data_IF_717499055279
#
_entry.id   IF_717499055279
#
_cell.length_a   1.000
_cell.length_b   1.000
_cell.length_c   1.000
_cell.angle_alpha   90.00
_cell.angle_beta   90.00
_cell.angle_gamma   90.00
#
_symmetry.space_group_name_H-M   'P 1'
#
loop_
_entity.id
_entity.type
_entity.pdbx_description
1 polymer ?
#
# COMPACT_ATOMS: atom_id res chain seq x y z
N UNK A 1 -24.75 -0.79 -7.03
CA UNK A 1 -23.95 -0.58 -6.00
C UNK A 1 -24.75 -0.86 -5.02
N UNK A 2 -23.99 -2.04 -4.28
CA UNK A 2 -24.70 -2.58 -2.79
C UNK A 2 -24.52 -0.84 -1.91
N UNK A 3 -25.64 -1.06 -1.43
CA UNK A 3 -25.62 -0.23 -0.22
C UNK A 3 -24.94 -0.25 1.16
N UNK A 4 -23.71 0.68 1.12
CA UNK A 4 -22.95 0.54 2.18
C UNK A 4 -23.86 1.11 3.21
N UNK A 5 -24.33 0.99 4.16
CA UNK A 5 -25.08 1.50 5.25
C UNK A 5 -23.66 1.83 6.08
N UNK A 6 -22.65 3.34 5.89
CA UNK A 6 -22.42 3.76 6.46
C UNK A 6 -22.88 3.75 8.04
N UNK A 7 -22.25 3.12 9.09
CA UNK A 7 -22.76 3.27 10.01
C UNK A 7 -22.30 4.39 10.59
N UNK A 8 -23.46 5.55 10.87
CA UNK A 8 -23.44 7.03 11.43
C UNK A 8 -22.09 7.51 12.31
N UNK A 9 -22.56 6.76 13.70
CA UNK A 9 -21.60 6.63 14.55
C UNK A 9 -20.00 6.44 13.79
N UNK A 10 -19.88 5.96 13.57
CA UNK A 10 -18.53 5.50 12.81
C UNK A 10 -17.90 7.15 12.19
N UNK A 11 -18.59 7.43 10.83
CA UNK A 11 -18.59 8.17 10.37
C UNK A 11 -18.49 9.81 11.27
N UNK A 12 -18.98 9.66 11.90
CA UNK A 12 -18.99 10.98 13.30
C UNK A 12 -17.73 10.93 13.86
N UNK A 13 -17.51 9.75 13.87
CA UNK A 13 -15.95 9.37 15.34
C UNK A 13 -15.08 10.07 13.97
N UNK A 14 -14.46 9.60 12.72
CA UNK A 14 -13.70 10.09 11.98
C UNK A 14 -14.02 11.33 11.54
N UNK A 15 -14.85 11.89 11.34
CA UNK A 15 -15.16 13.55 10.64
C UNK A 15 -14.52 14.17 12.18
N UNK A 16 -14.85 14.02 13.39
CA UNK A 16 -14.53 14.59 14.14
C UNK A 16 -12.92 15.19 14.83
N UNK A 17 -11.99 14.49 13.97
CA UNK A 17 -11.30 14.26 14.56
C UNK A 17 -10.25 14.50 13.42
N UNK A 18 -10.67 15.09 12.06
CA UNK A 18 -10.51 15.06 10.80
C UNK A 18 -10.41 16.54 10.22
N UNK A 19 -11.44 17.74 10.87
CA UNK A 19 -11.62 18.84 10.59
C UNK A 19 -11.42 20.14 11.66
N UNK A 20 -11.19 20.98 11.44
CA UNK A 20 -10.37 22.17 12.12
C UNK A 20 -11.98 22.89 11.78
N UNK A 21 -11.75 24.16 12.80
CA UNK A 21 -13.13 24.44 12.68
C UNK A 21 -13.28 25.45 11.35
N UNK A 22 -11.96 26.06 10.95
CA UNK A 22 -12.05 26.31 9.54
C UNK A 22 -12.48 25.95 8.07
N UNK A 23 -12.01 24.52 8.43
CA UNK A 23 -12.59 23.33 7.16
C UNK A 23 -14.14 23.24 7.68
N UNK A 24 -14.67 23.44 8.44
CA UNK A 24 -15.76 23.33 8.83
C UNK A 24 -16.70 24.16 8.25
N UNK A 25 -16.40 25.77 8.32
CA UNK A 25 -17.02 27.11 7.61
C UNK A 25 -16.87 26.37 6.10
N UNK A 26 -15.77 26.25 6.02
CA UNK A 26 -15.98 26.09 4.02
C UNK A 26 -17.03 24.73 3.50
N UNK A 27 -16.95 23.62 4.65
CA UNK A 27 -17.93 22.67 4.31
C UNK A 27 -19.16 23.27 4.35
N UNK A 28 -19.59 24.43 5.55
CA UNK A 28 -20.75 24.92 5.67
C UNK A 28 -21.24 25.59 4.55
N UNK A 29 -20.58 26.77 4.27
CA UNK A 29 -20.65 27.34 2.66
C UNK A 29 -20.85 26.58 1.50
N UNK A 30 -20.48 25.32 1.25
CA UNK A 30 -20.66 23.95 0.08
C UNK A 30 -22.41 23.93 0.07
N UNK A 31 -22.31 23.65 1.39
CA UNK A 31 -23.71 22.90 1.87
C UNK A 31 -24.81 24.13 1.97
N UNK A 32 -24.53 25.45 2.11
CA UNK A 32 -25.29 26.11 1.85
C UNK A 32 -26.35 26.03 3.63
N UNK A 33 -25.26 25.81 4.47
CA UNK A 33 -25.34 25.94 5.57
C UNK A 33 -24.98 27.08 6.53
N UNK A 34 -25.62 27.99 7.21
CA UNK A 34 -25.43 29.21 7.88
C UNK A 34 -24.95 28.95 9.35
N UNK A 35 -23.38 29.21 9.33
CA UNK A 35 -22.39 29.12 10.11
C UNK A 35 -22.68 29.44 11.50
N UNK A 36 -23.64 30.66 11.32
CA UNK A 36 -23.76 31.21 12.56
C UNK A 36 -24.72 30.49 13.26
N UNK A 37 -26.02 29.99 12.67
CA UNK A 37 -26.72 29.25 13.32
C UNK A 37 -26.12 28.04 14.10
N UNK A 38 -25.06 27.20 13.57
CA UNK A 38 -24.75 26.30 14.64
C UNK A 38 -23.09 26.32 15.04
N UNK A 39 -22.85 28.31 15.39
CA UNK A 39 -22.04 28.54 16.41
C UNK A 39 -20.97 28.72 15.95
N UNK A 40 -20.25 28.58 14.70
CA UNK A 40 -19.11 28.13 14.06
C UNK A 40 -18.47 30.12 14.38
N UNK A 41 -18.95 31.17 14.47
CA UNK A 41 -18.95 32.45 14.74
C UNK A 41 -18.19 32.70 16.23
N UNK A 42 -18.20 31.71 17.03
CA UNK A 42 -17.75 32.03 18.31
C UNK A 42 -16.70 30.76 18.40
N UNK A 43 -15.88 30.24 17.32
CA UNK A 43 -14.67 29.68 17.22
C UNK A 43 -14.90 28.33 18.37
N UNK A 44 -15.87 27.76 18.19
CA UNK A 44 -16.17 25.92 19.70
C UNK A 44 -15.16 25.38 19.10
N UNK A 45 -15.36 24.27 19.81
CA UNK A 45 -14.58 23.23 19.56
C UNK A 45 -14.97 22.10 18.10
N UNK A 46 -13.91 22.44 17.64
CA UNK A 46 -15.07 21.36 16.02
C UNK A 46 -15.88 20.37 16.61
N UNK A 47 -15.15 19.37 17.53
CA UNK A 47 -16.65 18.47 17.47
C UNK A 47 -17.11 19.44 17.89
N UNK A 48 -17.92 20.28 18.58
CA UNK A 48 -19.25 20.75 18.77
C UNK A 48 -19.66 21.40 17.64
N UNK A 49 -19.12 22.23 17.04
CA UNK A 49 -19.29 22.39 15.45
C UNK A 49 -20.30 21.26 14.10
N UNK A 50 -19.23 20.24 14.56
CA UNK A 50 -19.57 18.90 14.07
C UNK A 50 -20.68 18.51 14.10
N UNK A 51 -21.00 18.71 15.77
CA UNK A 51 -22.41 17.81 16.08
C UNK A 51 -23.57 18.59 15.63
N UNK A 52 -23.25 20.37 15.59
CA UNK A 52 -24.55 21.25 15.40
C UNK A 52 -24.71 21.22 13.69
N UNK A 53 -23.51 21.04 12.75
CA UNK A 53 -23.84 20.90 11.57
C UNK A 53 -24.31 19.22 11.01
N UNK A 54 -24.05 18.30 11.58
CA UNK A 54 -24.87 17.13 11.48
C UNK A 54 -25.94 16.83 11.72
N UNK A 55 -26.25 17.71 12.59
CA UNK A 55 -27.34 17.60 13.73
C UNK A 55 -28.81 18.74 12.48
N UNK A 56 -27.98 19.40 12.02
CA UNK A 56 -28.72 21.04 11.18
C UNK A 56 -28.98 19.95 9.76
N UNK A 57 -27.74 19.45 9.32
CA UNK A 57 -27.89 18.01 7.76
C UNK A 57 -29.57 17.40 7.84
N UNK A 58 -29.13 16.70 9.07
CA UNK A 58 -30.21 15.39 9.74
C UNK A 58 -31.48 16.41 9.48
N UNK A 59 -32.23 17.22 10.20
CA UNK A 59 -33.12 18.14 9.92
C UNK A 59 -33.49 18.53 8.56
N UNK A 60 -32.42 18.60 7.42
CA UNK A 60 -32.71 18.98 6.51
C UNK A 60 -33.00 17.93 5.23
N UNK A 61 -32.80 16.69 6.12
CA UNK A 61 -32.69 15.32 5.12
C UNK A 61 -31.52 15.39 4.04
N UNK A 62 -30.31 16.22 4.30
CA UNK A 62 -29.58 16.68 3.00
C UNK A 62 -28.31 15.29 3.52
N UNK A 63 -28.73 14.22 4.10
CA UNK A 63 -27.15 13.42 4.64
C UNK A 63 -26.57 13.17 3.12
N UNK A 64 -27.10 12.80 2.30
CA UNK A 64 -26.09 12.15 0.95
C UNK A 64 -24.95 13.13 0.45
N UNK A 65 -26.32 14.32 0.04
CA UNK A 65 -25.34 15.54 -0.05
C UNK A 65 -24.20 16.16 0.83
N UNK A 66 -24.12 15.78 2.19
CA UNK A 66 -23.11 15.85 3.24
C UNK A 66 -22.01 15.03 2.83
N UNK A 67 -22.31 14.02 3.02
CA UNK A 67 -21.09 12.88 2.13
C UNK A 67 -20.39 13.14 1.44
N UNK A 68 -21.43 13.77 0.08
CA UNK A 68 -20.58 14.11 -1.68
C UNK A 68 -19.69 15.45 -1.12
N UNK A 69 -20.39 16.28 -0.21
CA UNK A 69 -19.19 17.48 0.07
C UNK A 69 -18.22 17.02 0.96
N UNK A 70 -18.18 15.98 1.87
CA UNK A 70 -17.35 15.62 2.82
C UNK A 70 -16.36 14.94 2.30
N UNK A 71 -16.69 14.40 1.38
CA UNK A 71 -15.72 13.48 0.04
C UNK A 71 -15.26 14.27 -0.76
N UNK A 72 -15.50 15.74 -1.49
CA UNK A 72 -14.67 16.37 -2.19
C UNK A 72 -14.05 17.19 -1.87
N UNK A 73 -14.62 17.55 0.07
CA UNK A 73 -13.66 18.32 0.38
C UNK A 73 -12.58 17.59 0.94
N UNK A 74 -12.70 16.44 1.56
CA UNK A 74 -11.61 15.51 1.88
C UNK A 74 -10.69 15.43 0.69
N UNK A 75 -10.61 15.16 -0.58
CA UNK A 75 -10.20 14.97 -1.90
C UNK A 75 -9.46 16.22 -2.03
N UNK A 76 -9.87 17.58 -1.43
CA UNK A 76 -9.27 18.40 -1.40
C UNK A 76 -8.02 19.19 -0.69
N UNK A 77 -8.89 18.84 0.41
CA UNK A 77 -8.20 18.55 1.84
C UNK A 77 -6.51 17.77 1.59
N UNK A 78 -6.81 16.21 1.43
CA UNK A 78 -6.37 16.12 0.61
C UNK A 78 -4.70 16.63 0.33
N UNK A 79 -5.05 18.11 -1.17
CA UNK A 79 -3.31 18.28 -1.27
C UNK A 79 -2.17 19.05 -0.17
N UNK A 80 -2.49 18.67 0.82
CA UNK A 80 -2.04 19.66 1.90
C UNK A 80 -1.15 19.59 3.40
N UNK A 81 -1.48 18.36 3.33
CA UNK A 81 -0.75 17.40 4.40
C UNK A 81 0.72 16.93 4.78
N UNK A 82 1.50 17.50 5.69
CA UNK A 82 2.95 17.00 6.10
C UNK A 82 3.20 15.71 6.94
N UNK A 83 4.14 14.95 6.95
CA UNK A 83 3.76 13.65 8.09
C UNK A 83 4.89 13.75 8.93
N UNK A 84 4.87 12.99 9.94
CA UNK A 84 5.85 12.69 11.42
C UNK A 84 5.83 11.59 11.78
N UNK A 85 6.96 10.90 12.32
CA UNK A 85 7.21 9.23 12.59
C UNK A 85 6.71 9.06 14.01
N UNK A 86 7.20 7.56 13.95
CA UNK A 86 5.57 6.50 14.82
C UNK A 86 6.51 5.86 15.70
N UNK A 87 5.82 5.22 16.76
CA UNK A 87 6.51 4.52 17.88
C UNK A 87 5.85 3.36 17.95
N UNK A 88 6.12 2.84 18.91
CA UNK A 88 6.49 0.98 19.07
C UNK A 88 4.71 0.32 20.01
N UNK A 89 3.79 1.04 20.04
CA UNK A 89 2.68 -0.09 20.70
C UNK A 89 1.35 0.07 19.67
N UNK A 90 1.27 -0.56 19.07
CA UNK A 90 0.05 -1.06 17.52
C UNK A 90 -1.05 -2.33 17.40
N UNK A 91 -2.33 -2.06 17.37
CA UNK A 91 -3.25 -2.88 17.42
C UNK A 91 -4.13 -2.78 15.75
N UNK A 92 -4.38 -4.30 15.40
CA UNK A 92 -5.21 -4.46 14.15
C UNK A 92 -6.23 -3.26 13.50
N UNK A 93 -6.92 -2.90 14.06
CA UNK A 93 -7.95 -1.77 14.54
C UNK A 93 -7.39 -0.33 13.68
N UNK A 94 -6.03 -0.35 14.44
CA UNK A 94 -5.44 0.88 14.55
C UNK A 94 -4.62 1.24 12.68
N UNK A 95 -4.00 -0.04 12.95
CA UNK A 95 -3.70 -0.48 11.27
C UNK A 95 -4.58 -0.38 10.23
N UNK A 96 -5.85 -0.46 10.00
CA UNK A 96 -6.89 -0.73 9.20
C UNK A 96 -7.05 1.43 8.63
N UNK A 97 -7.22 1.81 10.20
CA UNK A 97 -7.46 3.30 10.29
C UNK A 97 -6.04 4.16 9.72
N UNK A 98 -5.29 3.56 10.18
CA UNK A 98 -3.54 4.36 9.23
C UNK A 98 -3.72 4.21 7.55
N UNK A 99 -3.70 3.02 7.31
CA UNK A 99 -3.63 2.28 5.84
C UNK A 99 -4.47 3.36 5.02
N UNK A 100 -5.92 3.97 5.86
CA UNK A 100 -6.99 4.62 5.31
C UNK A 100 -5.81 6.30 5.49
N UNK A 101 -5.61 6.69 6.66
CA UNK A 101 -4.89 8.01 6.69
C UNK A 101 -4.05 8.11 6.08
N UNK A 102 -3.39 7.17 5.59
CA UNK A 102 -1.56 6.84 5.13
C UNK A 102 -2.34 7.05 3.43
N UNK A 103 -2.94 6.13 3.13
CA UNK A 103 -3.42 6.05 1.30
C UNK A 103 -3.95 7.82 1.50
N UNK A 104 -4.96 8.25 2.58
CA UNK A 104 -5.88 9.59 2.06
C UNK A 104 -4.17 10.32 1.86
N UNK A 105 -3.27 10.77 3.10
CA UNK A 105 -1.93 11.11 3.27
C UNK A 105 -1.07 11.15 1.86
N UNK A 106 -1.39 10.13 1.17
CA UNK A 106 -0.19 9.91 -0.09
C UNK A 106 -1.21 10.77 -0.98
N UNK A 107 -2.78 10.30 -1.05
CA UNK A 107 -3.24 11.29 -1.93
C UNK A 107 -3.07 12.84 -1.60
N UNK A 108 -3.29 13.13 -0.08
CA UNK A 108 -3.36 14.34 0.34
C UNK A 108 -1.37 15.21 -0.08
N UNK A 109 -0.24 14.62 -0.10
CA UNK A 109 0.83 14.85 -0.01
C UNK A 109 0.94 15.35 -1.42
N UNK A 110 0.76 15.58 -2.35
CA UNK A 110 1.57 16.36 -3.53
C UNK A 110 2.74 16.46 -3.16
N UNK A 111 4.05 15.80 -2.81
CA UNK A 111 5.15 16.45 -2.77
C UNK A 111 5.63 16.66 -1.70
N UNK A 112 6.03 15.79 -0.65
CA UNK A 112 7.55 15.62 0.23
C UNK A 112 7.65 14.71 1.08
N UNK A 113 8.05 13.63 -0.12
CA UNK A 113 8.41 12.40 0.28
C UNK A 113 9.93 12.19 0.63
N UNK A 114 10.39 11.64 1.79
CA UNK A 114 11.81 11.37 2.11
C UNK A 114 12.39 10.69 1.42
N UNK A 115 12.98 10.73 0.47
CA UNK A 115 14.35 9.85 -0.70
C UNK A 115 13.77 10.34 -1.92
N UNK A 116 15.37 10.25 -2.21
CA UNK A 116 15.90 11.25 -3.84
C UNK A 116 14.58 10.63 -5.05
N UNK A 117 14.07 9.30 -4.83
CA UNK A 117 12.96 8.70 -5.86
C UNK A 117 11.74 9.09 -5.77
N UNK A 118 11.23 9.72 -4.99
CA UNK A 118 9.83 9.62 -4.90
C UNK A 118 8.87 8.48 -3.98
N UNK A 119 9.58 7.95 -3.17
CA UNK A 119 9.04 6.75 -2.95
C UNK A 119 8.79 6.69 -1.24
N UNK A 120 7.81 5.80 -0.59
CA UNK A 120 7.35 6.04 0.69
C UNK A 120 7.96 4.82 1.15
N UNK A 121 8.50 4.58 2.54
CA UNK A 121 9.22 3.67 2.62
C UNK A 121 8.43 3.53 4.10
N UNK A 122 8.08 2.62 4.11
CA UNK A 122 7.22 1.78 5.72
C UNK A 122 8.21 0.86 6.92
N UNK A 123 8.73 1.34 8.23
CA UNK A 123 9.32 0.16 8.56
C UNK A 123 8.18 -0.56 9.46
N UNK A 124 8.39 -1.52 8.92
CA UNK A 124 7.13 -2.78 9.67
C UNK A 124 8.27 -3.80 10.91
N UNK A 125 9.36 -3.50 11.04
CA UNK A 125 10.09 -4.48 11.92
C UNK A 125 9.69 -4.77 13.18
N UNK A 126 9.02 -5.77 13.60
CA UNK A 126 8.71 -5.94 14.60
C UNK A 126 9.73 -5.93 15.75
N UNK A 127 8.92 -5.07 16.70
CA UNK A 127 10.28 -4.93 18.06
C UNK A 127 10.98 -5.54 18.63
N UNK A 128 10.58 -7.38 18.53
CA UNK A 128 11.29 -8.23 18.82
C UNK A 128 11.42 -9.37 17.78
N UNK A 129 12.77 -10.39 17.73
CA UNK A 129 12.24 -11.39 16.91
C UNK A 129 11.67 -12.89 17.39
N UNK A 130 10.98 -12.24 18.45
CA UNK A 130 10.22 -13.35 19.00
C UNK A 130 8.66 -13.30 18.42
N UNK A 131 8.54 -12.46 18.02
CA UNK A 131 7.02 -11.66 17.54
C UNK A 131 6.71 -11.39 15.79
N UNK A 132 7.67 -12.38 15.08
CA UNK A 132 8.04 -12.41 13.61
C UNK A 132 7.54 -13.39 13.02
N UNK A 133 6.74 -14.53 13.76
CA UNK A 133 5.93 -15.65 13.01
C UNK A 133 4.61 -14.64 12.79
N UNK A 134 4.26 -14.51 14.13
CA UNK A 134 2.60 -13.98 14.10
C UNK A 134 2.50 -12.11 12.99
N UNK A 135 3.78 -11.83 12.58
CA UNK A 135 3.34 -10.68 12.22
C UNK A 135 3.20 -10.91 10.30
N UNK A 136 4.39 -12.07 9.75
CA UNK A 136 4.40 -12.23 8.65
C UNK A 136 2.77 -11.76 7.69
N UNK A 137 1.77 -12.35 8.05
CA UNK A 137 0.61 -12.43 7.49
C UNK A 137 -0.04 -11.17 7.87
N UNK A 138 0.44 -10.36 8.79
CA UNK A 138 -0.16 -8.90 8.51
C UNK A 138 0.69 -8.08 7.40
N UNK A 139 1.98 -8.45 6.96
CA UNK A 139 2.49 -7.46 5.73
C UNK A 139 1.51 -8.14 4.55
N UNK A 140 1.55 -9.53 4.35
CA UNK A 140 0.50 -9.62 2.77
C UNK A 140 -0.79 -9.19 2.98
N UNK A 141 -1.25 -9.15 4.07
CA UNK A 141 -2.66 -8.68 4.08
C UNK A 141 -2.68 -7.11 4.26
N UNK A 142 -1.94 -6.46 4.55
CA UNK A 142 -1.43 -4.78 4.77
C UNK A 142 -1.00 -4.07 2.94
N UNK A 143 -0.31 -5.45 3.00
CA UNK A 143 0.01 -5.09 0.98
C UNK A 143 -0.85 -5.03 0.46
N UNK A 144 -1.86 -6.33 0.46
CA UNK A 144 -3.22 -6.71 -0.55
C UNK A 144 -4.45 -5.44 -0.14
N UNK A 145 -4.53 -4.75 0.96
CA UNK A 145 -5.56 -3.65 1.32
C UNK A 145 -4.68 -2.81 0.75
N UNK A 146 -3.66 -2.47 0.87
CA UNK A 146 -3.29 -0.90 0.14
C UNK A 146 -3.57 -1.31 -1.46
N UNK A 147 -2.96 -2.14 -2.15
CA UNK A 147 -3.04 -2.32 -3.24
C UNK A 147 -4.81 -2.39 -3.97
N UNK A 148 -5.31 -2.91 -3.05
CA UNK A 148 -6.82 -2.46 -3.63
C UNK A 148 -7.41 -1.20 -3.55
N UNK A 149 -6.79 -0.21 -2.71
CA UNK A 149 -7.13 1.18 -2.23
C UNK A 149 -5.98 1.77 -3.10
N UNK A 150 -5.13 1.00 -4.12
CA UNK A 150 -4.62 1.91 -5.31
C UNK A 150 -5.09 1.76 -6.67
N UNK A 151 -5.99 0.85 -6.71
CA UNK A 151 -6.66 0.91 -7.82
C UNK A 151 -6.66 1.97 -8.82
N UNK A 152 -6.84 2.08 -10.08
CA UNK A 152 -6.66 2.92 -10.90
C UNK A 152 -4.98 4.32 -10.28
N UNK A 153 -4.65 4.08 -9.67
CA UNK A 153 -3.39 4.86 -8.83
C UNK A 153 -2.29 4.64 -9.70
N UNK A 154 -1.14 5.28 -10.48
CA UNK A 154 -0.46 5.05 -10.89
C UNK A 154 1.27 4.99 -9.93
N UNK A 155 0.71 3.99 -8.84
CA UNK A 155 1.57 3.75 -7.59
C UNK A 155 1.37 2.35 -7.74
N UNK A 156 2.13 1.99 -6.58
CA UNK A 156 2.90 0.15 -6.42
C UNK A 156 2.85 0.00 -5.02
N UNK A 157 2.56 -1.06 -4.03
CA UNK A 157 3.06 -1.43 -2.77
C UNK A 157 4.33 -2.89 -3.01
N UNK A 158 5.10 -2.61 -2.46
CA UNK A 158 6.03 -3.94 -2.33
C UNK A 158 6.72 -4.34 -1.08
N UNK A 159 7.18 -5.53 -1.02
CA UNK A 159 8.19 -5.70 0.31
C UNK A 159 9.54 -5.63 -0.30
N UNK A 160 10.25 -4.42 0.48
CA UNK A 160 11.58 -4.21 0.72
C UNK A 160 12.33 -4.87 1.43
N UNK A 161 13.51 -5.66 0.88
CA UNK A 161 14.67 -6.51 2.35
C UNK A 161 14.07 -7.88 1.95
N UNK A 162 13.39 -8.46 1.15
CA UNK A 162 12.80 -9.86 0.90
C UNK A 162 14.01 -10.38 1.00
N UNK A 163 14.70 -11.69 1.59
CA UNK A 163 15.72 -12.44 1.42
C UNK A 163 15.25 -13.45 2.02
N UNK A 164 16.40 -14.32 1.53
CA UNK A 164 16.54 -16.09 1.35
C UNK A 164 15.78 -16.75 2.82
N UNK A 165 16.13 -16.23 3.51
CA UNK A 165 15.54 -16.40 4.98
C UNK A 165 14.06 -16.08 4.82
N UNK A 166 13.47 -17.00 6.08
CA UNK A 166 11.95 -16.93 6.42
C UNK A 166 12.35 -15.98 7.51
N UNK A 167 12.61 -14.73 7.12
CA UNK A 167 12.58 -13.41 7.68
C UNK A 167 11.53 -12.98 6.70
N UNK A 168 10.64 -12.48 7.36
CA UNK A 168 9.25 -11.17 6.96
C UNK A 168 10.22 -10.05 6.66
N UNK A 169 9.67 -9.40 5.66
CA UNK A 169 10.00 -8.31 4.93
C UNK A 169 10.00 -7.22 5.30
N UNK A 170 11.30 -6.25 6.48
CA UNK A 170 10.93 -5.48 7.69
C UNK A 170 10.24 -4.10 7.14
N UNK A 171 10.01 -4.20 5.70
CA UNK A 171 9.85 -2.70 5.15
C UNK A 171 8.75 -2.97 4.20
N UNK A 172 7.82 -2.18 3.69
CA UNK A 172 6.81 -1.85 2.70
C UNK A 172 7.30 -0.62 1.99
N UNK A 173 7.54 -0.44 0.61
CA UNK A 173 7.54 0.47 -0.27
C UNK A 173 6.54 0.85 -0.73
N UNK A 174 6.04 2.06 -0.72
CA UNK A 174 4.77 2.50 -1.82
C UNK A 174 5.83 3.62 -2.76
N UNK A 175 5.63 3.23 -4.09
CA UNK A 175 6.40 3.94 -5.36
C UNK A 175 5.34 4.70 -6.36
N UNK A 176 5.79 5.55 -6.77
CA UNK A 176 5.00 5.84 -8.25
C UNK A 176 5.52 5.13 -8.83
N UNK A 177 4.81 4.46 -10.46
CA UNK A 177 5.14 3.39 -10.85
C UNK A 177 4.29 3.72 -12.72
N UNK A 178 4.83 3.17 -13.33
CA UNK A 178 4.30 3.32 -14.65
C UNK A 178 4.25 1.76 -15.16
N UNK A 179 4.78 0.73 -14.12
CA UNK A 179 4.84 -0.91 -14.52
C UNK A 179 5.58 -1.41 -13.15
N UNK A 180 5.39 -3.02 -12.75
CA UNK A 180 5.68 -3.82 -11.82
C UNK A 180 7.21 -3.39 -11.83
N UNK A 181 8.17 -3.54 -12.97
CA UNK A 181 9.62 -3.42 -12.78
C UNK A 181 9.82 -2.21 -12.59
N UNK A 182 9.33 -0.92 -12.33
CA UNK A 182 9.82 0.28 -11.24
C UNK A 182 10.37 -0.54 -10.48
N UNK A 183 9.85 -1.09 -9.66
CA UNK A 183 10.24 -2.07 -8.21
C UNK A 183 12.04 -2.21 -8.51
N UNK A 184 12.02 -2.64 -9.40
CA UNK A 184 13.47 -3.34 -9.44
C UNK A 184 14.58 -2.44 -10.16
N UNK A 185 13.91 -1.17 -11.05
CA UNK A 185 14.79 0.27 -10.93
C UNK A 185 15.11 0.93 -9.37
N UNK A 186 13.90 0.51 -8.83
CA UNK A 186 14.60 1.43 -7.12
C UNK A 186 15.36 0.55 -6.28
N UNK A 187 15.18 -0.99 -6.27
CA UNK A 187 15.76 -1.37 -5.77
C UNK A 187 17.49 -1.73 -6.29
N UNK A 188 17.63 -1.16 -7.43
CA UNK A 188 18.53 -1.42 -8.45
C UNK A 188 18.71 -2.86 -8.81
N UNK A 189 17.91 -4.14 -8.04
CA UNK A 189 18.19 -5.17 -8.00
C UNK A 189 19.25 -5.54 -9.48
N UNK A 190 20.06 -6.82 -8.79
CA UNK A 190 21.45 -7.20 -9.68
C UNK A 190 21.74 -8.56 -9.20
N UNK A 191 22.25 -9.08 -10.15
CA UNK A 191 23.25 -10.50 -9.99
C UNK A 191 24.30 -10.12 -9.89
N UNK A 192 25.36 -9.69 -9.14
CA UNK A 192 26.68 -9.02 -9.05
C UNK A 192 27.54 -10.19 -9.02
N UNK A 193 27.23 -11.42 -8.50
CA UNK A 193 28.70 -12.57 -8.97
C UNK A 193 28.07 -13.26 -10.50
N UNK A 194 27.20 -13.16 -11.22
CA UNK A 194 26.82 -12.80 -12.67
C UNK A 194 27.07 -12.16 -13.38
N UNK A 195 27.55 -11.16 -13.29
CA UNK A 195 27.39 -9.84 -14.28
C UNK A 195 25.80 -9.57 -14.86
N UNK A 196 25.26 -9.68 -13.86
CA UNK A 196 23.63 -9.23 -14.53
C UNK A 196 22.87 -7.90 -13.99
N UNK A 197 22.86 -7.12 -15.02
CA UNK A 197 22.65 -5.58 -14.16
C UNK A 197 21.14 -5.47 -14.54
N UNK A 198 20.25 -4.89 -13.76
CA UNK A 198 18.82 -4.77 -13.40
C UNK A 198 18.45 -4.41 -14.86
N UNK A 199 18.41 -3.82 -15.95
CA UNK A 199 18.05 -3.82 -17.23
C UNK A 199 17.81 -5.62 -17.27
N UNK A 200 18.75 -6.40 -17.31
CA UNK A 200 19.11 -7.69 -17.94
C UNK A 200 17.82 -8.58 -17.04
N UNK A 201 18.13 -8.56 -15.65
CA UNK A 201 17.11 -9.43 -14.51
C UNK A 201 15.27 -8.35 -15.03
N UNK A 202 14.91 -7.47 -15.46
CA UNK A 202 14.11 -6.61 -16.08
C UNK A 202 13.63 -7.00 -17.02
N UNK A 203 14.16 -7.60 -18.22
CA UNK A 203 14.11 -8.51 -19.54
C UNK A 203 13.81 -9.72 -19.25
N UNK A 204 14.33 -10.46 -18.80
CA UNK A 204 14.29 -11.88 -18.23
C UNK A 204 12.74 -12.28 -17.62
N UNK A 205 12.12 -11.20 -16.63
CA UNK A 205 11.24 -11.07 -15.66
C UNK A 205 10.26 -10.59 -16.55
N UNK A 206 10.47 -9.93 -17.71
CA UNK A 206 9.08 -9.28 -18.99
C UNK A 206 9.27 -10.58 -19.44
N UNK A 207 10.00 -11.84 -20.32
CA UNK A 207 9.52 -12.61 -21.09
C UNK A 207 8.97 -13.67 -20.40
N UNK A 208 8.73 -13.76 -18.28
CA UNK A 208 7.78 -14.72 -17.88
C UNK A 208 6.40 -14.33 -17.84
N UNK A 209 6.92 -12.57 -17.90
CA UNK A 209 5.38 -11.98 -17.35
C UNK A 209 4.93 -11.64 -18.62
N UNK A 210 5.02 -12.00 -20.09
CA UNK A 210 4.55 -12.12 -21.41
C UNK A 210 4.11 -13.62 -21.43
N UNK A 211 4.60 -14.95 -20.84
CA UNK A 211 4.61 -16.15 -20.89
C UNK A 211 3.62 -16.59 -20.07
N UNK A 212 3.60 -16.33 -18.31
CA UNK A 212 2.98 -16.98 -17.66
C UNK A 212 1.80 -15.81 -16.60
N UNK A 213 2.31 -14.47 -17.22
CA UNK A 213 1.81 -13.26 -15.90
C UNK A 213 2.28 -13.24 -14.30
N UNK A 214 3.27 -12.74 -14.26
CA UNK A 214 3.68 -12.46 -12.89
C UNK A 214 3.39 -10.80 -12.24
N UNK A 215 3.36 -10.96 -11.13
CA UNK A 215 3.03 -10.12 -10.10
C UNK A 215 4.75 -10.15 -9.25
N UNK A 216 5.20 -9.04 -9.76
CA UNK A 216 6.47 -8.77 -8.45
C UNK A 216 6.15 -7.89 -6.89
N UNK A 217 6.03 -9.10 -5.84
CA UNK A 217 5.72 -8.59 -4.58
C UNK A 217 6.68 -7.87 -3.88
N UNK A 218 8.18 -8.63 -4.19
CA UNK A 218 9.19 -8.15 -3.22
C UNK A 218 10.46 -7.42 -4.40
N UNK A 219 10.86 -6.74 -4.30
CA UNK A 219 12.90 -7.02 -4.09
C UNK A 219 13.70 -6.22 -3.33
N UNK A 220 14.88 -6.47 -3.18
CA UNK A 220 16.00 -5.93 -2.66
C UNK A 220 16.99 -5.55 -4.20
N UNK A 221 18.40 -5.58 -3.41
CA UNK A 221 19.24 -5.32 -4.66
C UNK A 221 20.08 -6.47 -5.40
N UNK A 222 19.65 -7.47 -4.55
CA UNK A 222 20.46 -9.09 -5.14
C UNK A 222 19.34 -9.93 -5.16
N UNK A 223 17.85 -9.82 -4.89
CA UNK A 223 16.45 -10.70 -4.69
C UNK A 223 15.36 -10.09 -5.43
N UNK A 224 14.29 -10.78 -5.61
CA UNK A 224 13.39 -10.54 -6.39
C UNK A 224 12.58 -12.03 -6.00
N UNK A 225 11.16 -11.48 -5.41
CA UNK A 225 9.51 -11.71 -4.81
C UNK A 225 8.93 -11.44 -6.28
N UNK A 226 8.11 -12.74 -6.79
CA UNK A 226 7.17 -12.72 -7.38
C UNK A 226 6.09 -13.95 -7.30
N UNK A 227 4.77 -13.82 -7.58
CA UNK A 227 4.36 -14.45 -7.96
C UNK A 227 3.63 -14.65 -9.42
N UNK A 228 3.22 -15.75 -9.56
CA UNK A 228 2.89 -16.70 -11.27
C UNK A 228 0.94 -16.63 -11.54
N UNK A 229 0.76 -15.56 -11.93
CA UNK A 229 -0.95 -15.50 -12.08
C UNK A 229 -1.33 -16.70 -12.92
N UNK A 230 -0.81 -17.13 -14.10
CA UNK A 230 -0.84 -18.83 -14.44
C UNK A 230 0.42 -19.58 -14.83
N UNK A 231 -0.17 -20.87 -13.63
CA UNK A 231 0.81 -21.62 -13.18
C UNK A 231 1.25 -22.46 -14.61
N UNK A 232 1.80 -23.28 -15.47
CA UNK A 232 1.73 -23.93 -16.08
C UNK A 232 1.15 -25.40 -15.68
N UNK A 233 0.57 -25.64 -16.32
CA UNK A 233 -0.14 -27.55 -15.83
C UNK A 233 0.65 -28.40 -16.68
N UNK A 234 1.52 -28.31 -17.88
CA UNK A 234 1.97 -29.23 -18.71
C UNK A 234 3.39 -29.54 -17.89
N UNK A 235 3.81 -30.89 -17.27
CA UNK A 235 5.08 -31.22 -17.22
C UNK A 235 6.11 -30.64 -18.17
N UNK A 236 6.10 -30.73 -19.56
CA UNK A 236 7.06 -30.04 -19.79
C UNK A 236 7.16 -28.71 -19.73
N UNK A 237 6.28 -27.80 -19.84
CA UNK A 237 6.35 -26.35 -19.66
C UNK A 237 6.87 -26.26 -18.37
N UNK A 238 6.65 -27.02 -16.81
CA UNK A 238 7.15 -26.48 -15.79
C UNK A 238 8.27 -26.99 -15.85
N UNK A 239 8.52 -28.46 -16.40
CA UNK A 239 10.33 -28.26 -16.84
C UNK A 239 11.18 -27.29 -17.41
N UNK A 240 10.53 -26.87 -18.56
CA UNK A 240 11.71 -25.72 -19.14
C UNK A 240 11.47 -24.26 -18.56
N UNK A 241 10.50 -23.96 -17.59
CA UNK A 241 10.39 -22.76 -16.79
C UNK A 241 11.40 -23.14 -15.73
N UNK A 242 11.04 -24.15 -15.16
CA UNK A 242 12.31 -24.62 -13.79
C UNK A 242 13.85 -24.59 -14.60
N UNK A 243 14.36 -24.93 -15.56
CA UNK A 243 15.18 -25.07 -16.36
C UNK A 243 15.72 -23.24 -16.46
N UNK A 244 14.93 -22.88 -17.17
CA UNK A 244 14.83 -20.86 -17.28
C UNK A 244 15.09 -20.54 -15.97
N UNK A 245 14.49 -20.56 -14.75
CA UNK A 245 14.58 -19.82 -13.62
C UNK A 245 16.10 -20.57 -12.84
N UNK A 246 16.79 -21.89 -13.01
CA UNK A 246 17.78 -22.28 -12.59
C UNK A 246 19.31 -21.44 -13.16
N UNK A 247 18.79 -21.14 -14.76
CA UNK A 247 19.78 -20.65 -15.59
C UNK A 247 19.77 -18.74 -15.15
N UNK A 248 19.05 -17.98 -14.61
CA UNK A 248 18.43 -16.95 -14.48
C UNK A 248 19.10 -16.31 -13.23
N UNK A 249 18.84 -17.28 -11.92
CA UNK A 249 19.49 -17.48 -10.80
C UNK A 249 19.48 -18.86 -9.85
N UNK A 250 21.04 -19.16 -10.53
CA UNK A 250 21.51 -20.16 -10.23
C UNK A 250 21.46 -20.89 -8.88
N UNK A 251 21.95 -19.72 -7.97
CA UNK A 251 21.71 -20.31 -6.09
C UNK A 251 20.44 -19.97 -6.08
N UNK A 252 19.22 -20.33 -6.52
CA UNK A 252 17.66 -21.20 -5.94
C UNK A 252 17.74 -22.51 -5.69
N UNK A 253 18.92 -23.00 -5.89
CA UNK A 253 19.32 -24.23 -6.06
C UNK A 253 20.37 -24.46 -5.35
N UNK A 254 20.42 -25.47 -4.36
CA UNK A 254 22.20 -26.11 -4.10
C UNK A 254 22.23 -26.75 -5.09
N UNK A 255 24.16 -27.24 -5.25
CA UNK A 255 24.47 -27.97 -6.31
C UNK A 255 23.71 -28.86 -6.20
N UNK A 256 23.65 -29.97 -7.43
CA UNK A 256 23.07 -30.83 -8.28
C UNK A 256 21.57 -30.94 -7.72
N UNK A 257 20.68 -29.95 -7.39
CA UNK A 257 18.90 -30.05 -6.92
C UNK A 257 18.57 -29.62 -7.78
N UNK A 258 16.94 -29.91 -7.81
CA UNK A 258 16.09 -29.45 -9.13
C UNK A 258 15.07 -28.79 -8.25
N UNK A 259 14.42 -27.95 -8.35
CA UNK A 259 13.68 -27.27 -7.92
C UNK A 259 12.50 -28.33 -7.87
N UNK A 260 11.74 -27.91 -6.28
CA UNK A 260 10.81 -28.95 -5.34
C UNK A 260 9.16 -28.90 -6.75
N UNK A 261 9.05 -29.85 -6.51
CA UNK A 261 7.56 -30.14 -7.22
C UNK A 261 6.55 -28.76 -7.45
N UNK A 262 6.31 -28.21 -5.82
CA UNK A 262 5.68 -27.62 -5.04
C UNK A 262 6.67 -26.19 -5.35
N UNK A 263 6.99 -25.75 -5.65
CA UNK A 263 7.80 -24.72 -6.08
C UNK A 263 7.25 -23.64 -6.43
N UNK A 264 6.21 -23.49 -7.31
CA UNK A 264 5.36 -22.50 -7.75
C UNK A 264 4.07 -22.36 -7.20
N UNK A 265 3.82 -23.39 -6.14
CA UNK A 265 2.49 -23.23 -5.29
C UNK A 265 2.85 -21.92 -4.38
N UNK A 266 3.64 -21.39 -4.43
CA UNK A 266 4.28 -20.16 -3.31
C UNK A 266 5.40 -18.95 -3.96
N UNK A 267 5.28 -17.58 -3.34
CA UNK A 267 6.37 -17.19 -4.13
C UNK A 267 7.48 -17.48 -4.65
N UNK A 268 7.42 -17.01 -5.21
CA UNK A 268 8.96 -17.35 -6.30
C UNK A 268 10.36 -16.00 -5.64
N UNK A 269 11.08 -16.93 -4.99
CA UNK A 269 12.27 -16.21 -4.65
C UNK A 269 13.57 -16.50 -5.73
N UNK A 270 13.77 -15.48 -6.55
CA UNK A 270 15.39 -15.84 -7.27
C UNK A 270 16.10 -14.42 -6.37
N UNK A 271 17.07 -15.25 -6.44
CA UNK A 271 18.36 -14.10 -5.49
C UNK A 271 19.83 -14.55 -6.39
N UNK A 272 20.64 -13.59 -6.24
CA UNK A 272 22.06 -13.65 -6.23
C UNK A 272 22.72 -13.61 -5.24
N UNK A 273 24.31 -14.33 -5.43
CA UNK A 273 25.47 -13.48 -4.25
C UNK A 273 26.25 -12.49 -5.24
#
# INVERSE_FOLDING_TARGET
>A
MSDIEIDRVKLFALLKEAFTVEQLKVLCKKLDIDASKIGLESNPPATIALIAMVSQIERQNRFEEFVEACEEFYFGLISKITLQPISSDWHPETLNQQAIIIVESILQSKGKLYGDTGCMYWDISPPSPEEWLSDVFKVDELRQQIDFALEGIPALIYKQDVNREIVPATRLVLAPTINQFDILRIEQTRGSSIDLETSDVIKNLMILNNQFGIEITGSNQNVVEFIFKDIPTSNSIIRDLAEFLVQLAPDIVEEDQALPENYFDTPVLLWWE
#
